data_IF_136822787967
#
_entry.id   IF_136822787967
#
_cell.length_a   1.000
_cell.length_b   1.000
_cell.length_c   1.000
_cell.angle_alpha   90.00
_cell.angle_beta   90.00
_cell.angle_gamma   90.00
#
_symmetry.space_group_name_H-M   'P 1'
#
loop_
_entity.id
_entity.type
_entity.pdbx_description
1 polymer ?
#
# COMPACT_ATOMS: atom_id res chain seq x y z
N UNK A 1 13.23 26.25 -22.84
CA UNK A 1 12.24 26.59 -21.65
C UNK A 1 11.65 24.76 -21.26
N UNK A 2 11.40 24.28 -19.86
CA UNK A 2 10.90 23.35 -19.60
C UNK A 2 9.83 23.41 -19.72
N UNK A 3 9.08 22.05 -20.06
CA UNK A 3 7.70 22.13 -19.88
C UNK A 3 6.73 22.03 -18.83
N UNK A 4 5.49 22.80 -18.42
CA UNK A 4 5.14 22.56 -17.26
C UNK A 4 4.56 21.50 -16.62
N UNK A 5 4.19 20.66 -16.98
CA UNK A 5 4.77 19.16 -16.10
C UNK A 5 5.72 18.42 -16.13
N UNK A 6 6.74 19.25 -16.45
CA UNK A 6 7.74 18.34 -16.46
C UNK A 6 8.49 19.37 -14.92
N UNK A 7 8.02 20.40 -15.18
CA UNK A 7 8.34 20.96 -13.66
C UNK A 7 7.52 20.73 -12.53
N UNK A 8 6.52 20.50 -12.84
CA UNK A 8 5.80 19.99 -11.94
C UNK A 8 6.04 18.99 -11.27
N UNK A 9 6.93 18.23 -12.04
CA UNK A 9 7.30 16.20 -11.65
C UNK A 9 8.27 16.83 -11.19
N UNK A 10 9.41 17.59 -11.71
CA UNK A 10 10.36 17.72 -10.38
C UNK A 10 10.37 18.46 -8.99
N UNK A 11 9.88 19.55 -8.84
CA UNK A 11 9.27 20.43 -7.72
C UNK A 11 8.53 18.89 -7.07
N UNK A 12 7.44 17.87 -7.23
CA UNK A 12 6.99 17.23 -6.75
C UNK A 12 8.03 16.09 -6.43
N UNK A 13 9.40 15.79 -7.05
CA UNK A 13 10.15 14.99 -6.74
C UNK A 13 11.40 15.46 -5.70
N UNK A 14 11.34 17.00 -5.91
CA UNK A 14 12.63 17.73 -4.62
C UNK A 14 11.72 17.60 -3.51
N UNK A 15 10.20 18.38 -2.95
CA UNK A 15 9.81 18.01 -1.82
C UNK A 15 9.36 16.88 -1.58
N UNK A 16 9.48 15.47 -1.69
CA UNK A 16 9.52 14.23 -2.05
C UNK A 16 11.07 13.85 -0.86
N UNK A 17 11.80 14.28 -1.78
CA UNK A 17 12.99 14.31 -1.74
C UNK A 17 13.36 15.04 -0.57
N UNK A 18 13.00 15.81 0.43
CA UNK A 18 13.13 16.95 1.40
C UNK A 18 12.56 16.48 2.49
N UNK A 19 10.80 15.80 2.16
CA UNK A 19 10.36 14.80 3.06
C UNK A 19 11.52 13.36 3.46
N UNK A 20 12.12 13.09 3.29
CA UNK A 20 13.19 11.68 2.94
C UNK A 20 14.15 12.13 3.77
N UNK A 21 14.35 13.49 4.18
CA UNK A 21 16.01 13.93 5.05
C UNK A 21 15.61 14.95 5.73
N UNK A 22 14.21 15.27 6.22
CA UNK A 22 13.68 15.53 7.63
C UNK A 22 14.53 14.40 8.66
N UNK A 23 14.69 15.70 9.47
CA UNK A 23 15.63 15.14 10.38
C UNK A 23 14.58 15.14 12.04
N UNK A 24 13.23 16.08 12.28
CA UNK A 24 12.57 16.48 12.89
C UNK A 24 11.58 17.09 12.19
N UNK A 25 10.48 17.30 13.55
CA UNK A 25 9.00 17.37 13.08
C UNK A 25 9.18 18.53 12.46
N UNK A 26 10.17 19.83 13.25
CA UNK A 26 9.91 20.85 12.66
C UNK A 26 10.48 21.39 11.16
N UNK A 27 11.43 20.43 10.74
CA UNK A 27 11.62 20.40 9.51
C UNK A 27 10.57 20.10 8.70
N UNK A 28 9.58 18.58 9.27
CA UNK A 28 8.65 18.70 8.40
C UNK A 28 7.26 20.18 8.25
N UNK A 29 7.13 20.57 9.43
CA UNK A 29 6.45 21.58 9.32
C UNK A 29 6.84 22.77 8.74
N UNK A 30 8.22 23.31 8.57
CA UNK A 30 8.63 23.55 7.81
C UNK A 30 8.20 23.50 5.92
N UNK A 31 9.25 22.68 5.99
CA UNK A 31 8.27 21.94 4.27
C UNK A 31 7.11 22.23 4.03
N UNK A 32 6.24 21.88 5.14
CA UNK A 32 4.52 21.98 5.04
C UNK A 32 4.69 23.85 4.30
N UNK A 33 4.55 24.48 5.05
CA UNK A 33 5.09 25.95 5.55
C UNK A 33 5.80 26.56 3.80
N UNK A 34 6.68 26.17 3.56
CA UNK A 34 7.10 25.99 2.17
C UNK A 34 6.45 25.61 0.78
N UNK A 35 5.30 24.66 1.17
CA UNK A 35 4.57 24.31 0.17
C UNK A 35 3.88 24.93 -0.25
N UNK A 36 3.35 25.74 0.79
CA UNK A 36 2.02 27.01 0.54
C UNK A 36 2.80 28.00 0.04
N UNK A 37 3.73 28.45 0.61
CA UNK A 37 4.89 29.76 -0.60
C UNK A 37 5.20 29.18 -1.77
N UNK A 38 5.20 28.22 -2.75
CA UNK A 38 5.79 27.35 -3.62
C UNK A 38 5.73 28.82 -4.69
N UNK A 39 6.51 29.02 -5.23
CA UNK A 39 6.72 30.13 -6.53
C UNK A 39 6.37 29.17 -7.89
N UNK A 40 6.34 27.63 -7.89
CA UNK A 40 6.53 27.08 -9.17
C UNK A 40 5.13 26.61 -9.24
N UNK A 41 5.36 26.01 -10.29
CA UNK A 41 3.49 25.04 -10.59
C UNK A 41 3.59 23.61 -9.44
N UNK A 42 2.91 23.30 -9.01
CA UNK A 42 2.47 21.98 -7.88
C UNK A 42 1.10 21.14 -8.77
N UNK A 43 0.57 21.84 -9.35
CA UNK A 43 -0.28 21.12 -10.05
C UNK A 43 -0.24 20.69 -12.13
N UNK A 44 -0.79 19.02 -12.04
CA UNK A 44 -0.55 18.99 -13.52
C UNK A 44 -1.90 19.80 -14.47
N UNK A 45 -0.96 20.50 -15.21
CA UNK A 45 -1.83 20.50 -17.17
C UNK A 45 -1.81 19.34 -17.73
N UNK A 46 -3.07 18.34 -16.95
CA UNK A 46 -3.27 17.58 -17.85
C UNK A 46 -4.69 17.77 -18.55
N UNK A 47 -5.14 18.71 -18.78
CA UNK A 47 -6.57 19.11 -20.28
C UNK A 47 -6.44 18.42 -21.37
N UNK A 48 -5.28 18.02 -21.94
CA UNK A 48 -5.72 17.27 -23.53
C UNK A 48 -5.70 15.59 -22.74
N UNK A 49 -4.98 15.36 -22.15
CA UNK A 49 -5.38 13.89 -21.42
C UNK A 49 -6.69 13.65 -20.80
N UNK A 50 -7.16 14.43 -20.13
CA UNK A 50 -8.50 13.88 -19.88
C UNK A 50 -9.23 14.19 -20.89
N UNK A 51 -9.24 15.06 -22.02
CA UNK A 51 -9.82 14.98 -23.15
C UNK A 51 -9.68 13.89 -24.21
N UNK A 52 -8.24 13.48 -24.04
CA UNK A 52 -8.22 11.70 -24.89
C UNK A 52 -8.93 10.90 -24.41
N UNK A 53 -8.63 10.95 -22.90
CA UNK A 53 -9.11 9.83 -22.03
C UNK A 53 -11.11 9.77 -21.91
N UNK A 54 -11.54 11.14 -22.01
CA UNK A 54 -12.81 11.06 -22.14
C UNK A 54 -12.88 10.45 -23.72
N UNK A 55 -12.77 11.12 -24.82
CA UNK A 55 -12.73 10.00 -25.91
C UNK A 55 -12.92 8.85 -26.17
N UNK A 56 -11.86 8.64 -25.53
CA UNK A 56 -11.45 7.27 -25.52
C UNK A 56 -12.80 6.09 -24.82
N UNK A 57 -12.72 6.30 -23.59
CA UNK A 57 -13.67 5.79 -22.44
C UNK A 57 -14.99 6.33 -23.52
N UNK A 58 -15.56 7.22 -23.68
CA UNK A 58 -16.67 7.20 -24.97
C UNK A 58 -17.19 6.12 -25.92
N UNK A 59 -15.98 6.41 -26.95
CA UNK A 59 -15.98 4.93 -27.60
C UNK A 59 -16.03 3.64 -27.60
N UNK A 60 -15.33 3.66 -26.06
CA UNK A 60 -15.54 1.85 -25.84
C UNK A 60 -16.97 1.90 -24.96
N UNK A 61 -17.17 2.28 -24.17
CA UNK A 61 -19.12 2.27 -23.63
C UNK A 61 -19.77 2.51 -24.95
N UNK A 62 -19.71 3.01 -26.09
CA UNK A 62 -20.75 3.80 -27.00
C UNK A 62 -21.56 1.95 -27.59
N UNK A 63 -20.83 0.77 -28.18
CA UNK A 63 -21.04 0.16 -28.44
C UNK A 63 -22.48 -1.14 -27.65
N UNK A 64 -21.98 -1.09 -25.95
CA UNK A 64 -22.12 -1.24 -25.19
C UNK A 64 -23.54 -1.03 -24.86
N UNK A 65 -23.95 0.38 -25.01
CA UNK A 65 -25.22 1.57 -24.77
C UNK A 65 -26.34 0.83 -25.80
N UNK A 66 -25.63 1.02 -27.05
CA UNK A 66 -26.35 0.25 -28.34
C UNK A 66 -27.02 -1.07 -28.08
N UNK A 67 -26.11 -1.36 -27.88
CA UNK A 67 -26.40 -3.35 -27.33
C UNK A 67 -27.81 -3.19 -26.46
N UNK A 68 -27.62 -2.74 -25.06
CA UNK A 68 -28.58 -2.11 -23.48
C UNK A 68 -29.77 -1.48 -24.42
N UNK A 69 -30.16 -1.44 -26.15
CA UNK A 69 -30.99 -0.51 -26.46
C UNK A 69 -31.48 0.53 -26.13
N UNK A 70 -30.18 1.53 -25.69
CA UNK A 70 -30.24 2.77 -25.60
C UNK A 70 -30.68 3.17 -27.09
N UNK A 71 -31.62 3.87 -27.45
CA UNK A 71 -32.48 4.71 -28.67
C UNK A 71 -31.59 6.23 -28.27
N UNK A 72 -30.62 6.19 -29.85
CA UNK A 72 -30.16 7.39 -29.89
C UNK A 72 -30.89 8.45 -30.78
N UNK A 73 -31.50 9.37 -31.11
CA UNK A 73 -31.72 10.18 -32.12
C UNK A 73 -31.11 10.26 -33.65
N UNK A 74 -31.99 10.17 -34.67
CA UNK A 74 -31.02 9.32 -36.08
C UNK A 74 -29.77 10.22 -36.43
N UNK A 75 -30.39 11.93 -36.02
CA UNK A 75 -29.14 12.73 -36.02
C UNK A 75 -28.10 11.84 -34.96
N UNK A 76 -27.91 12.03 -34.21
CA UNK A 76 -26.89 11.45 -32.98
C UNK A 76 -26.05 10.21 -33.77
N UNK A 77 -26.99 9.30 -34.69
CA UNK A 77 -26.27 8.16 -34.95
C UNK A 77 -26.05 8.29 -36.11
N UNK A 78 -26.12 9.38 -37.05
CA UNK A 78 -25.76 9.59 -38.07
C UNK A 78 -23.80 9.99 -37.88
N UNK A 79 -24.29 10.83 -37.02
CA UNK A 79 -22.95 11.85 -36.28
C UNK A 79 -21.59 10.50 -35.62
N UNK A 80 -22.34 9.43 -35.11
CA UNK A 80 -21.43 8.95 -34.90
C UNK A 80 -20.87 7.71 -35.63
N UNK A 81 -21.95 7.54 -36.29
CA UNK A 81 -21.75 6.42 -37.76
C UNK A 81 -20.00 6.92 -38.26
N UNK A 82 -20.86 8.34 -38.74
CA UNK A 82 -19.46 9.24 -39.39
C UNK A 82 -18.44 9.16 -38.70
N UNK A 83 -18.39 9.31 -37.31
CA UNK A 83 -17.19 9.59 -36.39
C UNK A 83 -16.29 8.63 -36.44
N UNK A 84 -16.98 6.94 -35.86
CA UNK A 84 -16.39 5.65 -36.41
C UNK A 84 -16.21 5.62 -37.79
N UNK A 85 -16.37 5.88 -39.17
CA UNK A 85 -16.19 5.55 -40.08
C UNK A 85 -15.06 6.24 -40.25
N UNK A 86 -15.03 7.68 -40.22
CA UNK A 86 -13.50 8.74 -39.67
C UNK A 86 -12.77 7.95 -38.97
N UNK A 87 -12.82 7.04 -37.97
CA UNK A 87 -11.43 7.37 -37.04
C UNK A 87 -9.72 6.57 -37.81
N UNK A 88 -10.22 5.89 -39.17
CA UNK A 88 -9.33 5.51 -39.75
C UNK A 88 -8.19 6.87 -39.77
N UNK A 89 -8.90 8.38 -39.91
CA UNK A 89 -8.23 9.85 -40.08
C UNK A 89 -7.82 9.95 -38.46
N UNK A 90 -8.87 10.25 -37.62
CA UNK A 90 -8.32 10.97 -36.64
C UNK A 90 -7.84 10.51 -35.64
N UNK A 91 -8.18 9.10 -35.21
CA UNK A 91 -7.65 8.48 -34.14
C UNK A 91 -6.36 8.38 -34.32
N UNK A 92 -5.81 8.58 -35.37
CA UNK A 92 -4.22 8.19 -35.55
C UNK A 92 -3.79 9.87 -35.49
N UNK A 93 -4.03 10.84 -35.88
CA UNK A 93 -4.26 11.94 -35.26
C UNK A 93 -4.47 12.24 -33.96
N UNK A 94 -5.04 11.87 -32.87
CA UNK A 94 -5.21 11.93 -31.45
C UNK A 94 -4.13 11.21 -30.71
N UNK A 95 -3.99 9.65 -31.30
CA UNK A 95 -2.18 9.20 -31.00
C UNK A 95 -1.65 10.02 -30.89
N UNK A 96 -1.11 10.01 -32.48
CA UNK A 96 0.36 10.83 -32.30
C UNK A 96 0.41 12.00 -31.69
N UNK A 97 -0.90 13.08 -31.43
CA UNK A 97 -0.29 14.34 -30.77
C UNK A 97 -0.16 13.75 -29.65
N UNK A 98 -0.90 12.49 -28.55
CA UNK A 98 -1.10 12.00 -27.55
C UNK A 98 0.58 11.76 -27.11
N UNK A 99 0.77 11.16 -27.63
CA UNK A 99 2.06 10.35 -27.91
C UNK A 99 3.08 11.19 -27.60
N UNK A 100 3.03 12.65 -28.85
CA UNK A 100 4.05 13.59 -28.75
C UNK A 100 4.47 14.76 -27.15
N UNK A 101 2.81 14.83 -26.97
CA UNK A 101 2.83 15.65 -25.33
C UNK A 101 3.33 15.02 -24.63
N UNK A 102 2.94 13.16 -24.31
CA UNK A 102 3.29 12.23 -23.72
C UNK A 102 5.23 12.32 -23.08
N UNK A 103 5.66 12.50 -25.12
CA UNK A 103 7.28 12.12 -24.42
C UNK A 103 7.34 13.59 -23.94
N UNK A 104 7.05 14.70 -24.57
CA UNK A 104 7.37 16.15 -24.30
C UNK A 104 7.80 16.36 -22.82
N UNK A 105 6.47 15.22 -22.46
CA UNK A 105 6.23 15.69 -20.35
C UNK A 105 6.71 14.75 -20.09
N UNK A 106 8.20 14.02 -20.86
CA UNK A 106 9.03 12.88 -20.31
C UNK A 106 10.34 13.69 -20.51
N UNK A 107 10.45 14.99 -21.22
CA UNK A 107 11.82 15.20 -21.38
C UNK A 107 12.05 14.76 -22.66
N UNK A 108 11.68 13.77 -23.69
CA UNK A 108 12.14 13.34 -25.23
C UNK A 108 11.27 14.73 -26.31
N UNK A 109 12.00 15.40 -26.37
CA UNK A 109 11.52 16.23 -27.11
C UNK A 109 11.65 16.09 -28.38
N UNK A 110 10.79 16.35 -29.64
CA UNK A 110 11.41 16.06 -31.05
C UNK A 110 11.84 17.36 -31.57
N UNK A 111 12.67 16.87 -32.09
CA UNK A 111 14.27 17.68 -32.83
C UNK A 111 13.32 19.05 -33.28
N UNK A 112 12.09 18.91 -33.04
CA UNK A 112 11.52 20.39 -34.07
C UNK A 112 11.12 21.65 -33.60
N UNK A 113 11.69 22.84 -33.99
CA UNK A 113 11.64 24.25 -33.14
C UNK A 113 10.47 24.45 -33.14
N UNK A 114 10.03 25.23 -31.69
CA UNK A 114 8.64 26.11 -31.84
C UNK A 114 7.95 25.08 -30.80
N UNK A 115 6.39 25.84 -30.27
CA UNK A 115 5.71 25.74 -29.37
C UNK A 115 4.93 23.88 -29.23
N UNK A 116 4.74 23.33 -27.79
CA UNK A 116 4.70 22.42 -27.97
C UNK A 116 3.04 21.50 -28.59
N UNK A 117 2.02 23.00 -28.90
CA UNK A 117 0.83 22.90 -29.87
C UNK A 117 1.57 22.74 -31.51
N UNK A 118 2.28 23.54 -31.55
CA UNK A 118 2.94 23.07 -33.07
C UNK A 118 3.58 22.03 -33.58
N UNK A 119 4.18 21.71 -32.45
CA UNK A 119 4.81 19.73 -32.41
C UNK A 119 3.46 18.86 -32.62
N UNK A 120 2.48 19.10 -31.88
CA UNK A 120 1.54 18.33 -31.56
C UNK A 120 0.68 18.29 -32.76
N UNK A 121 0.41 19.63 -33.59
CA UNK A 121 0.11 19.65 -35.03
C UNK A 121 0.34 19.04 -35.94
N UNK A 122 2.03 19.36 -35.71
CA UNK A 122 2.82 18.31 -36.74
C UNK A 122 2.32 17.54 -36.74
N UNK A 123 2.67 16.64 -35.59
CA UNK A 123 2.55 15.02 -35.18
C UNK A 123 1.02 14.41 -35.66
N UNK A 124 -0.27 15.05 -35.30
CA UNK A 124 -1.33 14.75 -35.71
C UNK A 124 -1.19 15.03 -37.88
N UNK A 125 -0.88 15.81 -38.12
CA UNK A 125 -0.77 15.78 -39.63
C UNK A 125 -0.02 14.47 -39.97
N UNK A 126 0.78 14.19 -39.56
CA UNK A 126 1.69 12.79 -40.07
C UNK A 126 0.75 11.82 -39.71
N UNK A 127 0.08 12.20 -38.79
CA UNK A 127 -1.42 10.65 -38.47
C UNK A 127 -2.71 10.83 -39.24
N UNK A 128 -2.70 12.36 -39.34
CA UNK A 128 -3.58 12.04 -40.58
C UNK A 128 -3.12 11.90 -42.08
N UNK A 129 -2.24 11.85 -42.48
CA UNK A 129 -1.58 11.35 -43.55
C UNK A 129 -1.30 9.91 -43.92
N UNK A 130 -1.31 9.18 -42.81
CA UNK A 130 -1.30 7.88 -43.20
C UNK A 130 -2.24 7.43 -43.92
N UNK A 131 -3.60 8.00 -43.77
CA UNK A 131 -4.39 7.66 -45.17
C UNK A 131 -4.17 8.20 -46.44
N UNK A 132 -3.22 8.70 -47.06
CA UNK A 132 -2.77 8.82 -48.12
C UNK A 132 -2.11 7.44 -48.78
N UNK A 133 -1.38 6.27 -47.71
CA UNK A 133 -1.02 5.44 -48.08
C UNK A 133 -2.42 4.53 -48.38
N UNK A 134 -2.71 3.62 -49.85
CA UNK A 134 -3.23 3.10 -49.93
C UNK A 134 -4.05 2.04 -49.18
N UNK A 135 -2.81 1.05 -48.63
CA UNK A 135 -3.15 0.38 -47.89
C UNK A 135 -3.43 0.12 -46.51
N UNK A 136 -3.64 1.73 -46.14
CA UNK A 136 -3.79 2.19 -44.68
C UNK A 136 -5.34 1.84 -44.14
N UNK A 137 -6.33 2.17 -44.52
CA UNK A 137 -7.57 2.39 -44.05
C UNK A 137 -7.66 0.63 -43.80
N UNK A 138 -7.43 -0.43 -45.07
CA UNK A 138 -7.46 -1.95 -44.73
C UNK A 138 -6.62 -2.02 -43.54
N UNK A 139 -4.99 -1.85 -43.17
CA UNK A 139 -4.30 -2.59 -42.30
C UNK A 139 -5.66 -1.91 -40.61
N UNK A 140 -5.49 -0.92 -41.27
CA UNK A 140 -6.56 -0.03 -39.91
C UNK A 140 -7.65 -0.40 -39.49
N UNK A 141 -8.25 -1.07 -40.30
CA UNK A 141 -9.41 -2.14 -40.12
C UNK A 141 -9.49 -3.57 -39.75
N UNK A 142 -8.75 -3.96 -40.52
CA UNK A 142 -7.92 -5.64 -40.09
C UNK A 142 -7.24 -5.47 -38.66
N UNK A 143 -6.22 -4.67 -37.90
CA UNK A 143 -6.26 -4.80 -36.70
C UNK A 143 -7.37 -4.74 -35.79
N UNK A 144 -8.80 -4.19 -35.86
CA UNK A 144 -9.60 -3.99 -34.94
C UNK A 144 -11.02 -5.36 -35.54
N UNK A 145 -10.46 -5.73 -36.63
CA UNK A 145 -11.78 -6.68 -37.23
C UNK A 145 -10.74 -8.16 -36.62
N UNK A 146 -10.00 -8.25 -37.95
CA UNK A 146 -9.52 -9.77 -37.65
C UNK A 146 -8.27 -10.06 -36.48
N UNK A 147 -7.92 -9.09 -36.21
CA UNK A 147 -6.99 -8.99 -34.78
C UNK A 147 -7.87 -9.02 -33.96
N UNK A 148 -8.43 -8.31 -33.03
CA UNK A 148 -8.82 -7.56 -31.98
C UNK A 148 -10.06 -8.23 -31.52
N UNK A 149 -11.15 -7.59 -32.41
CA UNK A 149 -12.44 -8.37 -32.10
C UNK A 149 -12.47 -9.84 -32.15
N UNK A 150 -11.75 -10.51 -33.34
CA UNK A 150 -11.92 -11.96 -33.44
C UNK A 150 -11.10 -12.86 -32.04
N UNK A 151 -9.78 -11.90 -32.39
CA UNK A 151 -9.40 -12.21 -30.53
C UNK A 151 -10.43 -12.54 -29.05
N UNK A 152 -11.13 -11.41 -29.21
CA UNK A 152 -12.30 -11.42 -27.90
C UNK A 152 -13.52 -12.05 -28.26
N UNK A 153 -13.65 -12.34 -29.22
CA UNK A 153 -14.71 -13.31 -29.88
C UNK A 153 -16.04 -12.66 -30.59
N UNK A 154 -15.81 -11.13 -30.58
CA UNK A 154 -16.65 -10.42 -30.99
C UNK A 154 -16.90 -10.41 -32.83
N UNK A 155 -18.18 -10.35 -33.02
CA UNK A 155 -18.70 -10.17 -34.70
C UNK A 155 -18.60 -9.08 -35.20
N UNK A 156 -18.87 -7.84 -34.65
CA UNK A 156 -18.78 -6.54 -34.96
C UNK A 156 -16.90 -5.73 -34.84
N UNK A 157 -16.77 -4.77 -36.04
CA UNK A 157 -15.75 -4.28 -35.84
C UNK A 157 -15.40 -2.93 -34.96
N UNK A 158 -16.72 -2.42 -34.94
CA UNK A 158 -16.84 -1.87 -33.49
C UNK A 158 -16.43 -2.04 -32.03
N UNK A 159 -16.53 -3.46 -32.05
CA UNK A 159 -16.22 -4.17 -31.02
C UNK A 159 -14.87 -3.85 -30.40
N UNK A 160 -14.21 -4.22 -31.62
CA UNK A 160 -12.19 -4.48 -31.31
C UNK A 160 -12.01 -3.02 -31.23
N UNK A 161 -12.65 -2.05 -32.19
CA UNK A 161 -12.00 -0.79 -31.78
C UNK A 161 -12.25 -0.21 -30.10
N UNK A 162 -13.96 -0.61 -29.70
CA UNK A 162 -14.81 -0.08 -28.50
C UNK A 162 -12.90 -0.39 -27.62
N UNK A 163 -12.87 -1.81 -27.85
CA UNK A 163 -12.08 -2.71 -26.24
C UNK A 163 -11.19 -2.38 -26.42
N UNK A 164 -10.36 -1.94 -27.57
CA UNK A 164 -8.81 -0.94 -27.75
C UNK A 164 -8.91 0.19 -27.02
N UNK A 165 -9.99 1.12 -27.63
CA UNK A 165 -10.26 2.57 -26.41
C UNK A 165 -10.72 2.11 -24.72
N UNK A 166 -11.04 1.09 -24.94
CA UNK A 166 -11.68 1.27 -23.25
C UNK A 166 -9.91 0.63 -22.50
N UNK A 167 -9.62 -0.03 -22.96
CA UNK A 167 -7.90 -0.69 -21.96
C UNK A 167 -7.27 0.86 -22.03
N UNK A 168 -7.07 1.20 -23.80
CA UNK A 168 -6.11 2.56 -23.61
C UNK A 168 -6.87 3.65 -22.32
N UNK A 169 -8.23 4.25 -22.08
CA UNK A 169 -8.82 4.84 -21.62
C UNK A 169 -8.98 4.72 -19.79
N UNK A 170 -9.03 3.21 -19.82
CA UNK A 170 -8.65 3.06 -18.25
C UNK A 170 -7.44 2.83 -18.30
N UNK A 171 -6.10 2.66 -18.63
CA UNK A 171 -5.17 2.68 -18.35
C UNK A 171 -4.79 4.36 -18.16
N UNK A 172 -4.99 5.31 -18.65
CA UNK A 172 -5.19 6.95 -18.65
C UNK A 172 -5.95 7.01 -17.50
N UNK A 173 -7.12 6.74 -17.26
CA UNK A 173 -7.73 7.22 -16.42
C UNK A 173 -7.13 7.12 -14.81
N UNK A 174 -6.39 5.30 -15.04
CA UNK A 174 -5.76 5.25 -13.32
C UNK A 174 -4.04 6.22 -13.15
N UNK A 175 -3.77 6.31 -14.37
CA UNK A 175 -2.39 7.27 -15.07
C UNK A 175 -2.87 8.81 -13.85
N UNK A 176 -4.25 9.23 -14.49
CA UNK A 176 -4.37 10.58 -14.34
C UNK A 176 -4.71 10.61 -12.86
N UNK A 177 -5.33 9.50 -12.38
CA UNK A 177 -5.39 9.09 -10.97
C UNK A 177 -5.03 9.09 -10.17
N UNK A 178 -3.20 8.61 -10.67
CA UNK A 178 -2.52 8.65 -9.78
C UNK A 178 -1.79 9.75 -9.34
N UNK A 179 -1.91 10.96 -10.55
CA UNK A 179 -0.92 11.78 -10.31
C UNK A 179 -2.15 12.76 -9.28
N UNK A 180 -3.01 12.80 -9.98
CA UNK A 180 -4.01 13.37 -8.85
C UNK A 180 -3.46 13.22 -7.40
N UNK A 181 -3.67 12.50 -6.97
CA UNK A 181 -3.35 11.79 -5.71
C UNK A 181 -1.66 12.08 -5.28
N UNK A 182 -1.10 12.36 -5.98
CA UNK A 182 0.28 12.93 -4.97
C UNK A 182 0.42 13.92 -3.84
N UNK A 183 -0.26 14.65 -3.60
CA UNK A 183 -0.44 15.00 -2.25
C UNK A 183 -1.39 14.27 -1.28
N UNK A 184 -2.05 13.40 -1.59
CA UNK A 184 -2.38 12.46 -0.11
C UNK A 184 -1.34 11.04 0.21
N UNK A 185 -0.81 10.96 -0.94
CA UNK A 185 0.22 9.81 -1.04
C UNK A 185 1.30 10.67 0.33
N UNK A 186 2.05 12.13 -0.43
CA UNK A 186 2.50 12.27 0.38
C UNK A 186 2.41 13.02 1.78
N UNK A 187 1.19 13.33 2.02
CA UNK A 187 1.13 13.96 3.41
C UNK A 187 0.73 12.11 4.17
N UNK A 188 0.04 11.76 3.60
CA UNK A 188 0.16 10.53 4.30
C UNK A 188 1.60 9.46 4.86
N UNK A 189 2.95 9.84 4.02
CA UNK A 189 4.31 10.03 4.68
C UNK A 189 4.51 10.98 5.61
N UNK A 190 4.38 11.84 5.13
CA UNK A 190 5.29 12.87 6.01
C UNK A 190 4.15 12.85 7.47
N UNK A 191 3.05 12.86 7.72
CA UNK A 191 1.95 12.27 9.08
C UNK A 191 2.67 11.11 9.64
N UNK A 192 2.99 9.95 8.82
CA UNK A 192 3.47 8.85 9.73
C UNK A 192 5.03 9.07 10.24
N UNK A 193 6.03 9.65 9.23
CA UNK A 193 7.00 10.59 9.69
C UNK A 193 7.25 11.22 11.19
N UNK A 194 5.91 12.37 11.20
CA UNK A 194 5.54 12.95 12.00
C UNK A 194 5.19 11.74 13.40
N UNK A 195 4.42 11.00 13.29
CA UNK A 195 4.08 10.50 14.00
C UNK A 195 5.22 9.41 15.07
N UNK A 196 6.15 8.74 14.07
CA UNK A 196 7.11 8.65 14.31
C UNK A 196 8.36 9.30 15.37
N UNK A 197 8.66 10.93 14.54
CA UNK A 197 9.19 11.78 15.18
C UNK A 197 8.92 11.92 16.90
N UNK A 198 7.35 11.99 16.72
CA UNK A 198 6.81 12.46 18.26
C UNK A 198 6.55 11.17 19.33
N UNK A 199 7.17 9.90 18.80
CA UNK A 199 7.27 8.48 19.64
C UNK A 199 8.89 8.03 19.77
N UNK A 200 10.08 9.09 19.50
CA UNK A 200 11.39 8.93 19.56
C UNK A 200 11.51 7.50 18.89
N UNK A 201 11.04 7.32 17.38
CA UNK A 201 10.95 6.05 16.28
C UNK A 201 11.93 6.23 15.64
N UNK A 202 13.16 5.57 15.73
CA UNK A 202 13.96 5.54 14.41
C UNK A 202 13.85 4.45 13.53
N UNK A 203 13.78 4.91 12.11
CA UNK A 203 14.10 3.56 11.05
C UNK A 203 15.02 2.86 11.24
N UNK A 204 15.49 1.93 11.27
CA UNK A 204 15.90 0.90 10.94
C UNK A 204 16.13 0.49 9.76
N UNK A 205 17.72 0.58 8.70
CA UNK A 205 18.04 -0.12 7.14
C UNK A 205 17.57 -2.03 7.70
N UNK A 206 16.84 -2.56 6.83
CA UNK A 206 16.80 -4.07 7.01
C UNK A 206 16.52 -4.57 5.34
N UNK A 207 16.81 -5.70 5.20
CA UNK A 207 15.73 -6.64 4.25
C UNK A 207 15.29 -7.42 4.45
N UNK A 208 13.38 -7.30 4.06
CA UNK A 208 12.39 -7.89 4.57
C UNK A 208 12.47 -8.78 4.55
N UNK A 209 12.52 -9.90 3.72
CA UNK A 209 12.39 -11.41 3.64
C UNK A 209 13.60 -12.00 4.40
N UNK A 210 14.69 -11.18 4.20
CA UNK A 210 15.79 -11.87 5.06
C UNK A 210 15.84 -11.80 6.76
N UNK A 211 15.18 -10.62 6.93
CA UNK A 211 15.23 -10.53 8.36
C UNK A 211 14.21 -11.69 8.71
N UNK A 212 13.08 -11.70 8.01
CA UNK A 212 11.97 -12.27 8.52
C UNK A 212 12.34 -14.12 8.82
N UNK A 213 13.12 -14.36 8.01
CA UNK A 213 13.81 -15.75 7.90
C UNK A 213 14.79 -15.48 9.09
N UNK A 214 15.05 -14.90 9.17
CA UNK A 214 16.21 -14.56 10.06
C UNK A 214 15.83 -15.16 12.01
N UNK A 215 14.78 -14.21 11.87
CA UNK A 215 13.52 -14.01 13.19
C UNK A 215 13.05 -15.61 13.39
N UNK A 216 12.75 -15.91 11.77
CA UNK A 216 11.84 -17.51 12.05
C UNK A 216 12.89 -18.40 12.80
N UNK A 217 14.19 -18.63 12.50
CA UNK A 217 14.96 -19.30 13.89
C UNK A 217 14.69 -19.19 15.23
N UNK A 218 14.50 -18.02 15.55
CA UNK A 218 14.15 -17.85 17.20
C UNK A 218 12.66 -17.91 17.67
N UNK A 219 11.87 -17.51 16.69
CA UNK A 219 10.30 -17.14 16.75
C UNK A 219 9.50 -17.76 15.57
N UNK A 220 8.43 -18.82 16.57
CA UNK A 220 7.52 -19.28 15.32
C UNK A 220 6.51 -18.05 14.92
N UNK A 221 6.04 -17.06 15.45
CA UNK A 221 5.40 -16.17 15.07
C UNK A 221 5.65 -15.80 13.61
N UNK A 222 7.27 -15.85 13.68
CA UNK A 222 7.47 -15.64 11.76
C UNK A 222 7.55 -16.66 11.09
N UNK A 223 6.93 -17.51 11.31
CA UNK A 223 7.01 -19.01 10.41
C UNK A 223 5.25 -18.98 10.18
N UNK A 224 4.80 -18.16 9.97
CA UNK A 224 2.93 -18.02 9.85
C UNK A 224 2.86 -17.97 8.06
N UNK A 225 1.73 -18.55 7.60
CA UNK A 225 1.65 -18.05 6.12
C UNK A 225 2.19 -19.58 5.49
N UNK A 226 2.42 -19.93 4.25
CA UNK A 226 2.60 -20.82 3.54
C UNK A 226 3.17 -20.00 1.80
N UNK A 227 3.08 -19.18 1.84
CA UNK A 227 3.95 -18.02 0.69
C UNK A 227 4.80 -17.24 1.05
N UNK A 228 4.66 -16.20 0.68
CA UNK A 228 5.30 -14.93 1.14
C UNK A 228 5.81 -14.36 2.52
N UNK A 229 6.52 -14.24 2.86
CA UNK A 229 7.19 -13.76 4.32
C UNK A 229 7.83 -12.71 4.58
N UNK A 230 7.85 -11.20 4.78
CA UNK A 230 8.72 -10.46 5.13
C UNK A 230 8.33 -9.43 6.26
N UNK A 231 9.42 -8.91 6.93
CA UNK A 231 8.95 -7.61 7.38
C UNK A 231 8.48 -6.16 6.89
N UNK A 232 7.97 -5.69 7.06
CA UNK A 232 7.63 -4.37 5.85
C UNK A 232 7.99 -3.38 6.39
N UNK A 233 8.16 -3.36 7.95
CA UNK A 233 8.68 -1.78 8.69
C UNK A 233 9.15 -2.31 9.90
N UNK A 234 10.52 -1.59 10.12
CA UNK A 234 11.09 -1.37 11.81
C UNK A 234 11.78 -0.38 11.97
N UNK A 235 11.33 -0.04 13.31
CA UNK A 235 11.80 1.04 14.04
C UNK A 235 12.44 0.60 15.35
N UNK A 236 13.46 1.11 15.79
CA UNK A 236 13.93 1.10 16.85
C UNK A 236 13.60 2.27 18.06
N UNK A 237 13.78 2.11 19.00
CA UNK A 237 13.72 3.33 20.59
C UNK A 237 14.26 2.64 21.48
N UNK A 238 14.17 3.38 22.77
CA UNK A 238 14.32 3.34 23.72
C UNK A 238 13.26 3.67 25.21
N UNK A 239 12.08 2.54 25.60
CA UNK A 239 10.98 2.50 26.67
C UNK A 239 11.77 2.93 27.61
N UNK A 240 11.15 3.75 28.82
CA UNK A 240 11.58 4.94 29.81
C UNK A 240 10.49 4.36 30.64
N UNK A 241 10.24 3.17 31.47
CA UNK A 241 9.57 2.97 32.58
C UNK A 241 9.69 3.45 34.11
N UNK A 242 9.36 3.32 34.83
CA UNK A 242 9.38 3.99 36.06
C UNK A 242 10.20 2.56 36.73
N UNK A 243 9.99 1.86 36.58
CA UNK A 243 10.80 0.39 37.15
C UNK A 243 12.26 -0.03 36.30
N UNK A 244 11.69 0.01 34.81
CA UNK A 244 12.50 -0.70 33.98
C UNK A 244 12.92 0.50 32.45
N UNK A 245 13.71 0.28 31.92
CA UNK A 245 14.25 0.96 31.11
C UNK A 245 14.70 -0.12 29.87
N UNK A 246 14.22 -0.50 28.40
CA UNK A 246 14.59 -1.35 27.57
C UNK A 246 14.33 -0.32 26.27
N UNK A 247 15.27 -1.41 25.62
CA UNK A 247 15.35 -0.94 23.69
C UNK A 247 14.63 -2.14 23.00
N UNK A 248 13.90 -1.22 22.04
CA UNK A 248 12.94 -2.10 21.42
C UNK A 248 12.49 -2.34 20.41
N UNK A 249 12.81 -2.81 19.41
CA UNK A 249 12.16 -2.85 17.54
C UNK A 249 10.57 -2.79 17.51
N UNK A 250 10.12 -2.18 17.01
CA UNK A 250 8.49 -1.95 16.37
C UNK A 250 8.77 -2.69 15.19
N UNK A 251 8.16 -3.97 14.86
CA UNK A 251 7.81 -4.10 13.67
C UNK A 251 6.44 -4.13 13.20
N UNK A 252 6.47 -4.43 11.61
CA UNK A 252 5.34 -5.17 10.82
C UNK A 252 5.94 -6.53 10.10
N UNK A 253 5.04 -7.10 10.10
CA UNK A 253 4.98 -8.50 9.59
C UNK A 253 3.92 -8.84 8.48
N UNK A 254 4.57 -8.81 7.61
CA UNK A 254 3.21 -9.18 6.24
C UNK A 254 3.67 -11.12 6.10
N UNK A 255 2.82 -11.82 6.07
CA UNK A 255 2.91 -12.81 5.38
C UNK A 255 1.34 -13.34 4.47
N UNK A 256 1.50 -14.43 3.90
CA UNK A 256 0.72 -14.42 2.64
C UNK A 256 0.64 -16.20 3.24
N UNK A 257 -1.19 -16.95 3.28
CA UNK A 257 -1.66 -18.02 3.35
C UNK A 257 -1.94 -18.04 1.65
N UNK A 258 -1.97 -19.28 0.80
CA UNK A 258 -2.04 -19.69 -0.31
C UNK A 258 -2.57 -20.67 -0.44
N UNK A 259 -4.18 -21.10 -0.70
CA UNK A 259 -4.82 -21.96 -0.84
C UNK A 259 -5.66 -21.82 -2.28
N UNK A 260 -5.94 -23.08 -2.80
CA UNK A 260 -6.60 -23.36 -3.56
C UNK A 260 -8.18 -24.07 -3.70
N UNK A 261 -8.97 -22.98 -4.26
CA UNK A 261 -10.16 -23.17 -4.45
C UNK A 261 -10.94 -23.79 -5.56
N UNK A 262 -11.71 -24.90 -5.26
CA UNK A 262 -12.06 -25.61 -6.69
C UNK A 262 -13.68 -25.58 -6.39
N UNK A 263 -14.02 -24.80 -7.45
CA UNK A 263 -15.40 -24.26 -7.59
C UNK A 263 -15.91 -25.64 -8.99
N UNK A 264 -17.08 -26.32 -8.61
CA UNK A 264 -17.43 -27.15 -9.58
C UNK A 264 -18.96 -26.39 -10.08
N UNK A 265 -18.68 -25.70 -11.57
CA UNK A 265 -20.29 -25.25 -11.84
C UNK A 265 -21.71 -25.97 -11.51
N UNK A 266 -22.87 -25.61 -12.63
CA UNK A 266 -23.84 -26.32 -12.58
C UNK A 266 -23.83 -27.37 -13.82
N UNK A 267 -23.07 -27.36 -14.57
CA UNK A 267 -22.69 -27.64 -15.83
C UNK A 267 -21.50 -29.11 -15.63
N UNK A 268 -20.89 -29.17 -14.20
CA UNK A 268 -19.78 -30.33 -13.87
C UNK A 268 -18.32 -29.21 -14.56
N UNK A 269 -18.44 -28.07 -14.95
CA UNK A 269 -16.84 -28.42 -15.17
C UNK A 269 -16.24 -28.09 -14.00
N UNK A 270 -15.14 -27.95 -13.98
CA UNK A 270 -14.23 -27.73 -12.67
C UNK A 270 -13.60 -26.85 -12.74
N UNK A 271 -13.46 -25.31 -11.65
CA UNK A 271 -12.21 -24.43 -12.41
C UNK A 271 -11.08 -24.58 -10.92
N UNK A 272 -10.76 -24.70 -11.23
CA UNK A 272 -9.49 -24.28 -9.85
C UNK A 272 -8.89 -22.97 -9.99
N UNK A 273 -8.82 -22.28 -8.72
CA UNK A 273 -8.21 -20.92 -8.37
C UNK A 273 -7.26 -20.79 -7.52
N UNK A 274 -5.97 -20.53 -7.60
CA UNK A 274 -5.55 -20.01 -6.36
C UNK A 274 -5.87 -18.73 -5.80
N UNK A 275 -5.96 -18.47 -4.81
CA UNK A 275 -6.29 -17.18 -3.92
C UNK A 275 -5.04 -17.25 -2.48
N UNK A 276 -4.60 -16.24 -2.70
CA UNK A 276 -3.62 -15.79 -1.89
C UNK A 276 -4.07 -14.45 -0.79
N UNK A 277 -4.38 -14.94 0.61
CA UNK A 277 -4.71 -14.12 1.74
C UNK A 277 -3.77 -13.67 2.38
N UNK A 278 -3.73 -12.11 2.50
CA UNK A 278 -2.68 -11.47 2.99
C UNK A 278 -2.85 -11.02 4.39
N UNK A 279 -2.02 -11.14 5.65
CA UNK A 279 -1.84 -11.06 6.93
C UNK A 279 -0.87 -10.16 7.36
N UNK A 280 -1.37 -9.42 8.41
CA UNK A 280 -0.08 -8.70 9.13
C UNK A 280 -0.03 -8.46 10.78
N UNK A 281 1.22 -9.36 10.83
CA UNK A 281 1.43 -8.61 12.72
C UNK A 281 2.19 -7.92 12.72
N UNK A 282 1.70 -6.88 14.29
CA UNK A 282 2.63 -5.53 14.36
C UNK A 282 3.18 -5.99 15.52
N UNK A 283 4.56 -5.74 16.01
CA UNK A 283 5.05 -6.28 17.71
C UNK A 283 5.97 -5.17 18.22
N UNK A 284 6.41 -5.77 19.08
CA UNK A 284 8.16 -5.43 19.33
C UNK A 284 8.94 -6.13 19.77
N UNK A 285 9.98 -6.54 19.55
CA UNK A 285 11.20 -7.42 19.91
C UNK A 285 11.85 -6.49 20.79
N UNK A 286 12.31 -7.30 21.68
CA UNK A 286 13.03 -6.57 22.99
C UNK A 286 14.10 -7.61 23.71
N UNK A 287 14.72 -7.68 24.53
CA UNK A 287 15.92 -8.45 25.49
C UNK A 287 14.79 -8.45 26.47
N UNK A 288 14.64 -10.09 27.08
CA UNK A 288 13.78 -10.48 28.15
C UNK A 288 14.28 -11.44 28.77
N UNK A 289 15.57 -11.11 29.83
CA UNK A 289 15.73 -12.13 30.90
C UNK A 289 15.24 -13.08 31.76
N UNK A 290 13.89 -12.51 31.84
CA UNK A 290 13.35 -13.35 33.14
C UNK A 290 12.35 -14.47 32.34
N UNK A 291 12.66 -15.25 31.03
CA UNK A 291 11.85 -16.23 30.43
C UNK A 291 12.30 -16.79 29.40
N UNK A 292 12.70 -17.72 29.46
CA UNK A 292 13.27 -18.72 27.70
C UNK A 292 12.35 -19.75 27.13
N UNK A 293 12.59 -20.46 25.85
CA UNK A 293 11.89 -21.09 25.17
C UNK A 293 10.62 -21.50 25.79
N UNK A 294 9.90 -20.75 25.62
CA UNK A 294 7.95 -20.48 26.08
C UNK A 294 7.31 -19.51 25.23
N UNK A 295 6.08 -20.16 25.15
CA UNK A 295 4.75 -19.23 24.02
C UNK A 295 3.30 -19.42 25.40
N UNK A 296 3.06 -18.25 25.16
CA UNK A 296 1.67 -17.92 25.33
C UNK A 296 0.87 -16.80 24.02
N UNK A 297 -0.18 -17.57 23.72
CA UNK A 297 -0.29 -17.60 22.51
C UNK A 297 -2.15 -17.43 22.59
N UNK A 298 -2.82 -16.23 22.53
CA UNK A 298 -4.07 -15.98 22.29
C UNK A 298 -4.99 -16.79 20.86
N UNK A 299 -4.00 -16.75 20.08
CA UNK A 299 -4.37 -16.42 19.07
C UNK A 299 -4.54 -17.63 18.43
N UNK A 300 -3.78 -18.71 18.81
CA UNK A 300 -4.04 -20.21 19.09
C UNK A 300 -3.05 -20.54 17.31
N UNK A 301 -2.14 -19.35 16.42
CA UNK A 301 -1.58 -19.41 15.05
C UNK A 301 -0.46 -20.27 15.24
N UNK A 302 0.73 -19.69 16.26
CA UNK A 302 1.72 -20.75 16.39
C UNK A 302 2.18 -22.02 16.94
N UNK A 303 3.01 -22.67 16.30
CA UNK A 303 3.05 -24.13 16.30
C UNK A 303 4.11 -24.19 17.50
N UNK A 304 3.19 -24.72 18.83
CA UNK A 304 3.56 -24.51 20.16
C UNK A 304 4.93 -25.73 19.91
N UNK A 305 6.11 -25.60 20.88
CA UNK A 305 7.26 -25.59 21.17
C UNK A 305 6.99 -26.38 22.83
N UNK A 306 7.62 -26.87 23.03
CA UNK A 306 6.92 -28.34 24.83
C UNK A 306 6.39 -28.23 25.35
N UNK A 307 5.96 -28.50 26.34
CA UNK A 307 5.07 -29.63 27.00
C UNK A 307 3.51 -28.06 27.14
N UNK A 308 2.55 -28.37 27.41
CA UNK A 308 1.41 -27.52 27.67
C UNK A 308 1.40 -27.30 29.04
N UNK A 309 1.46 -26.14 29.46
CA UNK A 309 1.29 -25.41 30.77
C UNK A 309 -0.31 -24.55 31.00
N UNK A 310 -0.93 -25.47 31.88
CA UNK A 310 -2.14 -24.83 32.89
C UNK A 310 -2.44 -24.21 34.15
N UNK A 311 -2.94 -22.77 34.13
CA UNK A 311 -1.96 -22.44 35.51
C UNK A 311 -3.41 -22.87 36.21
N UNK A 312 -4.14 -22.23 37.77
CA UNK A 312 -5.19 -21.78 38.06
C UNK A 312 -6.01 -21.14 38.04
N UNK A 313 -5.58 -20.00 37.13
CA UNK A 313 -6.79 -19.01 36.70
C UNK A 313 -7.58 -19.27 35.49
N UNK A 314 -8.81 -19.89 35.66
CA UNK A 314 -9.38 -20.15 34.52
C UNK A 314 -9.90 -19.49 33.85
N UNK A 315 -9.95 -18.14 34.02
CA UNK A 315 -10.00 -16.97 32.91
C UNK A 315 -8.69 -16.55 32.31
N UNK A 316 -7.26 -16.82 32.67
CA UNK A 316 -6.36 -16.79 31.81
C UNK A 316 -6.59 -17.87 30.92
N UNK A 317 -6.68 -19.09 31.80
CA UNK A 317 -6.64 -20.61 30.74
C UNK A 317 -7.65 -20.24 29.18
N UNK A 318 -8.93 -19.42 29.59
CA UNK A 318 -9.89 -19.59 28.38
C UNK A 318 -9.27 -18.57 27.45
N UNK A 319 -8.22 -17.50 27.64
CA UNK A 319 -7.68 -16.28 26.92
C UNK A 319 -6.62 -16.89 26.14
N UNK A 320 -5.78 -17.58 26.78
CA UNK A 320 -4.35 -18.06 26.89
C UNK A 320 -4.08 -19.59 26.76
N UNK A 321 -3.29 -20.06 25.51
CA UNK A 321 -2.28 -21.20 25.71
C UNK A 321 -0.96 -21.15 25.77
N UNK A 322 -0.64 -21.53 26.71
CA UNK A 322 0.90 -21.41 27.04
C UNK A 322 1.64 -22.96 26.87
N UNK A 323 2.47 -23.23 26.14
CA UNK A 323 3.64 -23.81 25.71
C UNK A 323 4.99 -23.45 26.42
N UNK A 324 5.78 -24.39 27.36
CA UNK A 324 7.00 -24.05 27.53
C UNK A 324 8.04 -25.31 27.48
N UNK A 325 9.72 -25.22 27.36
CA UNK A 325 10.33 -26.37 27.58
C UNK A 325 10.40 -26.42 28.49
N UNK A 326 10.53 -25.90 29.75
CA UNK A 326 9.51 -26.56 30.64
C UNK A 326 8.97 -26.00 31.88
N UNK A 327 8.12 -26.70 31.95
CA UNK A 327 6.63 -26.09 32.82
C UNK A 327 6.50 -25.49 34.46
N UNK A 328 8.00 -25.71 34.47
CA UNK A 328 8.79 -24.92 36.55
C UNK A 328 8.99 -23.46 35.66
N UNK A 329 9.36 -22.92 34.68
CA UNK A 329 9.86 -21.78 34.14
C UNK A 329 8.95 -20.92 33.54
N UNK A 330 7.49 -21.91 32.90
CA UNK A 330 5.95 -21.01 32.74
C UNK A 330 5.35 -20.83 34.23
N UNK A 331 5.31 -21.60 34.87
CA UNK A 331 4.84 -21.30 36.28
C UNK A 331 5.36 -20.18 37.43
N UNK A 332 6.77 -19.79 36.89
CA UNK A 332 7.49 -18.97 37.55
C UNK A 332 7.51 -17.51 37.33
N UNK A 333 7.03 -17.84 35.90
CA UNK A 333 6.60 -16.02 34.75
C UNK A 333 4.81 -15.59 35.14
N UNK A 334 4.18 -16.93 35.10
CA UNK A 334 2.70 -16.90 35.52
C UNK A 334 2.16 -17.15 36.78
N UNK A 335 2.56 -16.09 38.06
CA UNK A 335 2.39 -15.42 38.46
C UNK A 335 0.96 -14.84 38.99
N UNK A 336 0.09 -15.14 39.83
CA UNK A 336 -1.57 -14.03 39.97
C UNK A 336 -1.06 -12.81 39.08
N UNK A 337 -0.16 -11.85 39.35
CA UNK A 337 -0.25 -10.56 39.02
C UNK A 337 -0.02 -10.44 37.88
N UNK A 338 0.93 -11.03 36.98
CA UNK A 338 0.89 -11.41 35.37
C UNK A 338 0.18 -12.02 34.80
N UNK A 339 -0.74 -13.15 35.39
CA UNK A 339 -1.78 -13.65 35.13
C UNK A 339 -3.09 -12.60 34.72
N UNK A 340 -3.42 -11.92 35.86
CA UNK A 340 -4.17 -10.88 35.55
C UNK A 340 -4.13 -9.63 34.71
N UNK A 341 -3.05 -9.29 34.79
CA UNK A 341 -2.25 -8.55 33.54
C UNK A 341 -2.46 -8.58 31.69
N UNK A 342 -1.74 -10.47 31.73
CA UNK A 342 -2.06 -10.82 30.08
C UNK A 342 -3.15 -10.62 30.02
N UNK A 343 -4.83 -11.16 31.00
CA UNK A 343 -5.96 -10.98 30.95
C UNK A 343 -6.50 -9.81 30.29
N UNK A 344 -5.95 -8.79 31.32
CA UNK A 344 -6.44 -7.02 30.76
C UNK A 344 -5.91 -7.13 29.04
N UNK A 345 -4.43 -7.08 29.00
CA UNK A 345 -4.35 -7.19 27.79
C UNK A 345 -5.15 -7.80 26.59
N UNK A 346 -5.18 -9.08 26.79
CA UNK A 346 -6.33 -9.59 25.91
C UNK A 346 -7.38 -9.35 25.71
N UNK A 347 -7.89 -7.90 26.52
CA UNK A 347 -9.08 -7.63 26.49
C UNK A 347 -8.82 -6.13 25.53
N UNK A 348 -7.54 -5.32 25.63
CA UNK A 348 -7.32 -4.02 24.84
C UNK A 348 -6.51 -4.59 23.40
N UNK A 349 -5.85 -5.47 23.28
CA UNK A 349 -5.27 -5.42 21.70
C UNK A 349 -6.10 -7.12 21.60
N UNK A 350 -5.88 -7.47 20.14
CA UNK A 350 -6.30 -8.14 19.49
C UNK A 350 -5.48 -9.61 18.89
N UNK A 351 -5.96 -10.42 19.42
CA UNK A 351 -5.09 -11.77 19.51
C UNK A 351 -3.20 -11.78 19.57
N UNK A 352 -3.04 -11.34 20.91
CA UNK A 352 -2.08 -10.88 21.69
C UNK A 352 -1.02 -12.44 21.43
N UNK A 353 0.39 -12.25 21.23
CA UNK A 353 1.49 -13.14 21.06
C UNK A 353 2.41 -13.45 21.80
N UNK A 354 2.86 -13.64 22.94
CA UNK A 354 4.29 -13.55 23.66
C UNK A 354 4.92 -14.53 23.57
N UNK A 355 6.08 -14.48 22.87
CA UNK A 355 6.99 -15.97 22.56
C UNK A 355 8.28 -15.12 23.17
N UNK A 356 9.19 -16.40 23.55
CA UNK A 356 10.12 -16.12 24.34
C UNK A 356 11.39 -16.86 23.94
N UNK A 357 12.30 -16.51 23.57
CA UNK A 357 13.39 -17.26 22.71
C UNK A 357 14.19 -18.04 23.52
N UNK A 358 15.02 -19.48 23.20
CA UNK A 358 15.95 -19.51 23.94
C UNK A 358 17.44 -18.87 24.62
N UNK A 359 17.24 -17.58 23.78
CA UNK A 359 18.34 -16.29 23.64
C UNK A 359 17.87 -15.40 25.07
N UNK A 360 16.50 -15.82 25.55
CA UNK A 360 16.00 -14.39 26.43
C UNK A 360 15.49 -13.07 26.04
N UNK A 361 15.06 -13.39 24.55
CA UNK A 361 14.51 -12.20 23.86
C UNK A 361 12.96 -12.81 23.58
N UNK A 362 12.21 -11.45 23.68
CA UNK A 362 11.09 -11.35 23.68
C UNK A 362 9.97 -11.16 22.32
N UNK A 363 9.18 -11.85 21.39
CA UNK A 363 8.71 -11.24 20.63
C UNK A 363 7.29 -11.07 21.02
N UNK A 364 6.41 -9.84 21.07
CA UNK A 364 5.33 -9.73 21.54
C UNK A 364 4.46 -9.27 19.96
N UNK A 365 3.54 -9.96 19.96
CA UNK A 365 2.83 -9.79 18.65
C UNK A 365 1.23 -9.69 18.33
N UNK A 366 0.82 -8.60 18.09
CA UNK A 366 -0.64 -8.98 17.75
C UNK A 366 -1.24 -7.97 15.75
N UNK A 367 -2.52 -8.15 16.18
CA UNK A 367 -3.16 -8.05 14.68
C UNK A 367 -3.33 -6.27 14.75
N UNK A 368 -3.41 -5.92 15.60
CA UNK A 368 -3.78 -4.40 15.78
C UNK A 368 -2.81 -3.56 14.91
N UNK A 369 -3.04 -2.62 14.31
CA UNK A 369 -1.98 -1.72 13.95
C UNK A 369 -1.29 -0.71 14.60
N UNK A 370 -0.27 -1.00 14.90
CA UNK A 370 0.71 -0.41 15.89
C UNK A 370 1.19 1.34 15.57
N UNK A 371 0.93 1.54 14.24
CA UNK A 371 0.93 2.42 13.43
C UNK A 371 0.09 3.20 12.72
N UNK A 372 -1.35 2.88 13.26
CA UNK A 372 -2.23 3.50 12.87
C UNK A 372 -2.95 4.97 13.41
N UNK A 373 -2.26 5.87 12.33
CA UNK A 373 -2.55 7.33 12.64
C UNK A 373 -3.09 7.69 11.48
N UNK A 374 -4.51 9.07 11.75
CA UNK A 374 -5.40 8.80 10.61
C UNK A 374 -5.03 10.54 10.75
N UNK A 375 -4.58 11.10 9.48
CA UNK A 375 -4.80 12.59 9.80
C UNK A 375 -5.72 13.07 9.48
N UNK A 376 -6.00 14.39 9.83
CA UNK A 376 -7.31 15.21 9.18
C UNK A 376 -6.81 15.91 7.51
N UNK A 377 -6.03 16.77 7.86
CA UNK A 377 -5.54 17.38 6.88
C UNK A 377 -4.57 16.84 5.71
N UNK A 378 -3.84 17.81 4.87
CA UNK A 378 -3.08 17.43 3.77
C UNK A 378 -2.19 18.44 3.18
N UNK A 379 -1.19 18.48 1.98
CA UNK A 379 -0.87 19.26 1.04
C UNK A 379 -1.52 19.52 0.49
N UNK A 380 -3.35 19.87 0.18
CA UNK A 380 -3.94 20.48 -0.12
C UNK A 380 -4.56 21.64 0.63
N UNK A 381 -4.19 21.63 2.42
CA UNK A 381 -4.51 22.75 3.18
C UNK A 381 -3.32 22.96 3.80
N UNK A 382 -2.29 23.27 3.17
CA UNK A 382 -0.94 23.37 4.17
C UNK A 382 -1.07 23.79 5.44
N UNK A 383 -1.67 25.01 5.18
CA UNK A 383 -1.68 25.47 6.64
C UNK A 383 -2.31 24.71 7.89
N UNK A 384 -3.49 24.02 7.56
CA UNK A 384 -4.44 23.47 8.81
C UNK A 384 -3.16 21.73 9.16
N UNK A 385 -2.67 21.85 7.41
CA UNK A 385 -1.64 20.48 8.15
C UNK A 385 -0.51 21.28 8.92
N UNK A 386 0.30 21.80 8.67
CA UNK A 386 0.82 22.53 9.38
C UNK A 386 0.59 22.11 10.88
N UNK A 387 -0.69 22.89 11.29
CA UNK A 387 -1.28 23.45 12.56
C UNK A 387 -1.26 21.78 13.16
N UNK A 388 -1.71 21.11 12.60
CA UNK A 388 -2.08 19.57 13.22
C UNK A 388 -0.20 19.05 13.43
N UNK A 389 0.69 19.12 12.35
CA UNK A 389 1.80 18.37 12.81
C UNK A 389 2.24 18.72 13.64
N UNK A 390 1.81 20.35 13.97
CA UNK A 390 2.46 20.68 15.02
C UNK A 390 2.01 20.24 16.94
N UNK A 391 0.78 19.21 16.49
CA UNK A 391 0.49 18.94 17.92
C UNK A 391 1.59 17.52 18.63
N UNK A 392 0.80 16.43 19.25
CA UNK A 392 1.79 16.01 19.32
C UNK A 392 0.65 14.33 18.84
N UNK A 393 1.54 13.34 17.93
CA UNK A 393 0.99 12.56 17.61
C UNK A 393 1.13 11.13 18.41
N UNK A 394 0.08 10.86 19.05
CA UNK A 394 0.46 9.28 19.76
C UNK A 394 -0.20 8.02 19.59
N UNK A 395 1.07 7.69 19.32
CA UNK A 395 0.46 5.83 18.68
C UNK A 395 0.57 4.91 20.15
N UNK A 396 -0.93 5.19 20.34
CA UNK A 396 -1.66 4.60 21.54
C UNK A 396 -1.90 3.12 21.93
N UNK A 397 -2.05 2.63 20.45
CA UNK A 397 -1.96 1.24 20.81
C UNK A 397 -0.44 0.75 20.80
N UNK A 398 0.71 0.73 20.65
CA UNK A 398 2.29 1.00 21.11
C UNK A 398 2.13 1.41 21.97
N UNK A 399 1.82 2.12 22.54
CA UNK A 399 2.36 3.13 24.21
C UNK A 399 2.06 2.14 25.12
N UNK A 400 0.14 1.30 24.63
CA UNK A 400 -0.38 0.25 25.57
C UNK A 400 0.31 -1.22 25.63
N UNK A 401 1.25 -1.43 24.48
CA UNK A 401 2.00 -2.84 24.39
C UNK A 401 3.37 -2.58 25.22
N UNK A 402 3.60 -1.24 25.19
CA UNK A 402 5.14 -1.10 25.73
C UNK A 402 4.69 -1.10 27.36
N UNK A 403 3.95 0.02 28.00
CA UNK A 403 3.36 -0.61 29.17
C UNK A 403 3.11 -1.80 29.43
N UNK A 404 2.52 -2.91 28.91
CA UNK A 404 2.49 -4.32 29.55
C UNK A 404 3.48 -4.77 29.66
N UNK A 405 4.16 -4.55 28.85
CA UNK A 405 6.03 -5.53 28.65
C UNK A 405 6.28 -5.03 29.44
N UNK A 406 6.84 -3.77 30.16
CA UNK A 406 6.63 -3.02 31.24
C UNK A 406 6.53 -3.41 32.29
N UNK A 407 5.22 -4.08 32.74
CA UNK A 407 4.25 -4.19 33.91
C UNK A 407 4.90 -5.37 33.89
N UNK A 408 4.99 -6.56 32.73
CA UNK A 408 5.06 -8.04 33.02
C UNK A 408 6.86 -8.50 33.81
N UNK A 409 7.35 -7.36 32.83
CA UNK A 409 9.04 -7.36 33.46
C UNK A 409 8.57 -7.19 34.87
N UNK A 410 8.08 -5.65 35.76
CA UNK A 410 7.98 -5.41 36.66
C UNK A 410 7.87 -6.54 37.71
N UNK A 411 6.35 -7.50 37.34
CA UNK A 411 5.94 -8.74 37.75
C UNK A 411 7.04 -9.74 38.33
N UNK A 412 7.48 -9.52 36.59
CA UNK A 412 8.59 -10.91 36.82
C UNK A 412 10.11 -10.62 37.68
N UNK A 413 10.49 -9.64 37.36
CA UNK A 413 11.88 -9.43 38.44
C UNK A 413 11.64 -9.66 39.63
N UNK A 414 10.25 -9.63 40.51
CA UNK A 414 10.11 -9.11 41.62
C UNK A 414 10.04 -10.73 42.32
N UNK A 415 9.58 -11.73 41.31
CA UNK A 415 9.86 -13.50 41.37
C UNK A 415 10.88 -13.90 41.84
N UNK A 416 11.63 -13.53 40.94
CA UNK A 416 13.28 -13.94 40.58
C UNK A 416 14.12 -13.31 42.43
N UNK A 417 13.75 -12.16 42.87
CA UNK A 417 13.95 -11.67 43.97
C UNK A 417 13.72 -12.23 45.67
N UNK A 418 12.88 -13.39 45.15
CA UNK A 418 12.06 -13.69 46.73
C UNK A 418 12.57 -15.19 46.22
N UNK A 419 13.66 -15.72 45.80
CA UNK A 419 14.10 -16.91 45.75
C UNK A 419 15.54 -17.43 45.44
N UNK A 420 16.02 -16.06 46.17
CA UNK A 420 17.68 -16.46 46.80
C UNK A 420 17.68 -15.97 48.33
#
# INVERSE_FOLDING_TARGET
MIAHNQQVTRNIEQIRSEVNQAASQDDLIALVRRVEQHEGPLDYSDNWYRFFCVVSLFFALLPVALELGLVLPDVIMQILSAALGYSVIWYPMLCLATITRFCEDKGKRLPIPGPIWGRMALMAAVGASLNLIPAWPYWYWDLYFDTLASFLGFWYPSSGFAAHNGVIGLLMLFWLRGRMKWRNKLSDKIFLKDALFNNNLEAVPFEGKKLAKELEASFREFKRGNDLREIQSLYKSTYQGDVHQFDYQLYRFHYVEKRTETTTDANGKTTTRTVRDHYYRHGVLLDFPFAADMSISNDFGIKRRGERYKSASNEFNRQYRVHAAELMSAARLLSPAVEEKLTVFAKKLKKPVFEFSQQGRLCLAVTDDLLAVKRVNGLDNPKAFAEELAGHTELKQMSQMLEIVHEVMRYSDNNFKASA
#
